data_IF_833144988666
#
_entry.id   IF_833144988666
#
_cell.length_a   1.000
_cell.length_b   1.000
_cell.length_c   1.000
_cell.angle_alpha   90.00
_cell.angle_beta   90.00
_cell.angle_gamma   90.00
#
_symmetry.space_group_name_H-M   'P 1'
#
loop_
_entity.id
_entity.type
_entity.pdbx_description
1 polymer ?
#
# COMPACT_ATOMS: atom_id res chain seq x y z
N UNK A 1 13.54 6.71 15.72
CA UNK A 1 14.32 6.16 16.74
C UNK A 1 14.11 4.52 16.66
N UNK A 2 14.75 3.58 16.54
CA UNK A 2 14.40 2.27 16.61
C UNK A 2 14.04 1.89 18.18
N UNK A 3 14.33 2.57 19.56
CA UNK A 3 13.98 2.62 21.02
C UNK A 3 12.69 3.11 20.97
N UNK A 4 12.05 3.53 20.67
CA UNK A 4 10.25 3.96 21.24
C UNK A 4 9.78 2.64 20.63
N UNK A 5 9.87 2.07 19.47
CA UNK A 5 9.11 0.53 18.67
C UNK A 5 9.29 -0.25 19.71
N UNK A 6 10.58 -0.68 20.51
CA UNK A 6 10.74 -1.69 21.26
C UNK A 6 10.00 -1.24 22.80
N UNK A 7 8.92 -0.23 22.60
CA UNK A 7 8.24 0.16 24.07
C UNK A 7 6.45 -0.43 23.90
N UNK A 8 6.04 -0.69 22.94
CA UNK A 8 4.68 -1.07 22.76
C UNK A 8 5.21 -2.60 22.22
N UNK A 9 4.34 -3.18 23.10
CA UNK A 9 4.30 -4.44 22.80
C UNK A 9 3.58 -5.08 21.83
N UNK A 10 4.21 -6.07 21.41
CA UNK A 10 3.74 -6.76 19.54
C UNK A 10 4.20 -6.47 18.45
N UNK A 11 4.32 -5.04 18.52
CA UNK A 11 4.81 -4.39 17.58
C UNK A 11 5.68 -4.50 16.65
N UNK A 12 6.97 -4.83 17.51
CA UNK A 12 8.27 -5.36 17.38
C UNK A 12 8.09 -7.05 16.37
N UNK A 13 7.22 -8.00 17.41
CA UNK A 13 6.78 -9.25 16.58
C UNK A 13 5.76 -8.93 15.36
N UNK A 14 5.13 -8.15 15.10
CA UNK A 14 3.94 -7.76 13.86
C UNK A 14 5.38 -7.43 12.87
N UNK A 15 6.07 -6.31 12.82
CA UNK A 15 7.21 -5.93 11.82
C UNK A 15 7.92 -7.29 11.47
N UNK A 16 8.12 -7.72 12.43
CA UNK A 16 9.50 -8.92 11.92
C UNK A 16 8.82 -9.85 11.44
N UNK A 17 7.33 -10.04 12.13
CA UNK A 17 6.55 -11.23 11.49
C UNK A 17 5.73 -10.97 9.83
N UNK A 18 6.24 -9.70 9.31
CA UNK A 18 6.00 -9.04 8.16
C UNK A 18 6.84 -9.07 6.83
N UNK A 19 8.22 -8.51 8.05
CA UNK A 19 9.51 -8.52 6.84
C UNK A 19 10.31 -9.87 6.62
N UNK A 20 9.77 -11.01 7.75
CA UNK A 20 10.02 -12.20 7.61
C UNK A 20 9.43 -13.23 6.32
N UNK A 21 8.21 -12.49 5.98
CA UNK A 21 7.41 -13.26 5.55
C UNK A 21 7.24 -14.61 6.00
N UNK A 22 6.59 -13.91 7.70
CA UNK A 22 5.97 -15.43 8.13
C UNK A 22 4.49 -15.38 8.50
N UNK A 23 4.03 -16.43 8.94
CA UNK A 23 2.64 -16.68 8.41
C UNK A 23 2.23 -15.91 9.92
N UNK A 24 0.96 -14.99 9.54
CA UNK A 24 0.73 -14.17 10.57
C UNK A 24 -0.52 -14.57 11.46
N UNK A 25 -0.29 -14.73 12.57
CA UNK A 25 -0.92 -15.32 13.86
C UNK A 25 -2.25 -14.46 14.13
N UNK A 26 -3.14 -14.87 13.90
CA UNK A 26 -4.44 -13.98 14.45
C UNK A 26 -4.44 -13.58 15.54
N UNK A 27 -4.38 -14.12 16.85
CA UNK A 27 -3.99 -13.23 17.82
C UNK A 27 -2.66 -12.37 17.96
N UNK A 28 -1.69 -12.66 17.44
CA UNK A 28 -0.64 -11.25 17.32
C UNK A 28 -1.03 -10.03 16.30
N UNK A 29 -1.80 -10.20 15.14
CA UNK A 29 -2.02 -9.40 14.35
C UNK A 29 -2.65 -8.48 14.58
N UNK A 30 -4.24 -8.72 15.23
CA UNK A 30 -5.20 -7.98 16.04
C UNK A 30 -5.14 -6.86 17.30
N UNK A 31 -4.56 -7.98 17.91
CA UNK A 31 -3.77 -6.65 19.05
C UNK A 31 -2.93 -5.65 18.86
N UNK A 32 -2.07 -6.00 18.03
CA UNK A 32 -0.58 -5.14 17.39
C UNK A 32 -1.17 -4.19 16.35
N UNK A 33 -2.33 -4.11 15.55
CA UNK A 33 -2.33 -3.62 14.52
C UNK A 33 -3.25 -1.90 14.43
N UNK A 34 -3.62 -1.75 15.43
CA UNK A 34 -3.83 -0.48 16.43
C UNK A 34 -3.10 -0.43 16.90
N UNK A 35 -2.05 -0.36 17.31
CA UNK A 35 -0.42 0.18 17.40
C UNK A 35 0.11 0.56 16.82
N UNK A 36 0.40 0.01 15.59
CA UNK A 36 1.00 0.24 14.47
C UNK A 36 0.60 1.24 13.35
N UNK A 37 -1.10 1.05 13.29
CA UNK A 37 -1.23 2.42 12.90
C UNK A 37 -1.34 3.68 13.80
N UNK A 38 -2.11 3.88 15.09
CA UNK A 38 -1.30 5.31 15.37
C UNK A 38 0.20 5.48 15.64
N UNK A 39 1.06 4.82 15.53
CA UNK A 39 2.61 5.33 15.15
C UNK A 39 2.75 5.86 14.53
N UNK A 40 2.01 5.30 12.73
CA UNK A 40 2.29 6.01 11.67
C UNK A 40 1.27 7.03 11.32
N UNK A 41 0.00 7.09 11.81
CA UNK A 41 -0.34 8.60 12.19
C UNK A 41 0.13 9.70 13.18
N UNK A 42 0.90 9.43 13.78
CA UNK A 42 1.37 10.30 14.66
C UNK A 42 2.77 10.94 13.95
N UNK A 43 3.95 9.81 12.89
CA UNK A 43 4.53 9.60 12.04
C UNK A 43 4.16 11.09 11.52
N UNK A 44 2.82 11.15 10.63
CA UNK A 44 2.52 11.51 9.31
C UNK A 44 1.72 13.04 10.15
N UNK A 45 1.75 13.03 11.20
CA UNK A 45 1.30 14.10 12.25
C UNK A 45 2.19 15.47 12.30
N UNK A 46 2.97 14.69 12.56
CA UNK A 46 4.82 15.32 12.82
C UNK A 46 4.99 15.76 11.77
N UNK A 47 5.38 15.13 10.16
CA UNK A 47 5.52 15.42 8.97
C UNK A 47 4.45 16.82 8.77
N UNK A 48 3.97 16.14 8.46
CA UNK A 48 2.58 17.77 8.26
C UNK A 48 2.90 19.09 9.29
N UNK A 49 3.31 18.50 10.65
CA UNK A 49 3.39 20.25 11.76
C UNK A 49 4.97 20.44 11.21
N UNK A 50 5.42 19.82 10.35
CA UNK A 50 7.10 20.29 9.96
C UNK A 50 7.00 20.92 8.69
N UNK A 51 5.94 20.57 7.59
CA UNK A 51 5.94 21.26 6.58
C UNK A 51 5.04 22.12 6.99
N UNK A 52 4.20 22.67 7.88
CA UNK A 52 3.70 23.89 8.24
C UNK A 52 4.75 24.87 8.10
N UNK A 53 5.81 24.21 9.47
CA UNK A 53 6.48 25.22 10.08
C UNK A 53 7.57 25.69 8.62
N UNK A 54 8.21 24.85 7.92
CA UNK A 54 8.55 24.60 6.64
C UNK A 54 8.72 26.26 6.21
N UNK A 55 7.05 25.70 5.85
CA UNK A 55 6.17 27.39 4.81
C UNK A 55 6.29 28.47 5.75
N UNK A 56 6.39 28.20 7.13
CA UNK A 56 6.13 29.87 7.82
C UNK A 56 7.78 30.18 7.72
N UNK A 57 9.00 29.50 8.11
CA UNK A 57 10.48 29.50 8.50
C UNK A 57 10.32 30.47 6.53
N UNK A 58 9.84 29.97 5.56
CA UNK A 58 10.31 29.94 4.45
C UNK A 58 9.42 31.57 3.97
N UNK A 59 8.66 31.76 4.49
CA UNK A 59 8.20 33.11 4.71
C UNK A 59 9.08 34.45 5.43
N UNK A 60 9.24 33.72 6.66
CA UNK A 60 9.87 34.77 7.03
C UNK A 60 11.48 35.07 6.75
N UNK A 61 12.20 33.99 6.19
CA UNK A 61 13.32 34.06 5.45
C UNK A 61 13.22 34.60 4.38
N UNK A 62 12.19 34.75 3.56
CA UNK A 62 11.74 35.88 2.33
C UNK A 62 11.50 37.35 2.74
N UNK A 63 10.60 37.61 4.13
CA UNK A 63 9.90 39.09 4.37
C UNK A 63 11.71 39.39 5.13
N UNK A 64 12.26 38.46 5.63
CA UNK A 64 13.92 39.34 6.22
C UNK A 64 14.30 39.79 4.76
N UNK A 65 14.43 38.76 3.77
CA UNK A 65 15.52 39.40 2.51
C UNK A 65 14.70 41.01 2.22
N UNK A 66 13.71 40.73 2.41
CA UNK A 66 12.68 41.84 1.37
C UNK A 66 12.94 43.07 2.69
N UNK A 67 12.81 43.12 3.82
CA UNK A 67 13.46 44.12 4.93
C UNK A 67 14.95 44.62 4.15
N UNK A 68 15.71 43.43 3.98
CA UNK A 68 16.93 43.81 3.69
C UNK A 68 17.57 44.58 2.76
N UNK A 69 16.87 44.43 1.46
CA UNK A 69 17.10 44.57 0.15
C UNK A 69 16.07 46.55 0.35
N UNK A 70 14.78 46.66 1.08
CA UNK A 70 14.16 46.91 1.05
C UNK A 70 15.50 48.78 2.23
N UNK A 71 16.34 48.58 3.12
CA UNK A 71 17.07 49.32 3.76
C UNK A 71 18.23 49.62 3.42
N UNK A 72 19.07 48.13 2.60
CA UNK A 72 19.73 49.02 1.09
C UNK A 72 19.81 49.99 0.57
N UNK A 73 17.93 50.07 0.03
CA UNK A 73 18.00 51.43 -0.81
C UNK A 73 17.38 52.47 -0.59
N UNK A 74 17.54 52.38 1.14
CA UNK A 74 16.73 53.90 1.85
C UNK A 74 17.84 54.55 2.37
N UNK A 75 19.04 54.31 2.36
CA UNK A 75 20.15 55.04 2.58
C UNK A 75 20.69 55.68 1.35
N UNK A 76 20.57 55.66 0.44
CA UNK A 76 21.10 56.31 -0.56
C UNK A 76 20.43 57.70 -1.06
N UNK A 77 20.15 58.75 0.04
CA UNK A 77 20.19 59.98 -0.56
C UNK A 77 20.50 60.36 0.55
N UNK A 78 22.00 61.75 0.59
CA UNK A 78 22.34 62.40 1.28
C UNK A 78 23.68 62.44 1.23
N UNK A 79 24.23 63.47 0.89
CA UNK A 79 26.10 63.95 0.34
C UNK A 79 26.71 63.53 1.34
N UNK A 80 27.70 63.91 1.14
CA UNK A 80 29.37 64.21 1.34
C UNK A 80 30.36 63.46 1.12
N UNK A 81 31.28 63.52 0.59
CA UNK A 81 33.28 63.84 0.69
C UNK A 81 33.79 62.56 1.40
N UNK A 82 34.94 61.98 0.94
CA UNK A 82 36.06 62.06 0.66
C UNK A 82 36.28 60.56 1.58
N UNK A 83 37.30 59.73 1.49
CA UNK A 83 38.14 58.72 2.15
C UNK A 83 38.39 57.44 1.69
N UNK A 84 38.97 57.34 0.62
CA UNK A 84 39.47 55.58 -0.41
C UNK A 84 39.65 54.58 0.91
N UNK A 85 39.78 53.41 0.20
CA UNK A 85 41.19 52.67 0.57
C UNK A 85 39.96 51.50 1.49
N UNK A 86 40.35 50.29 1.62
CA UNK A 86 40.07 48.80 2.01
C UNK A 86 38.71 48.28 2.19
N UNK A 87 37.35 48.29 1.40
CA UNK A 87 36.20 47.78 1.78
C UNK A 87 35.79 46.09 0.65
N UNK A 88 37.03 45.63 1.06
CA UNK A 88 36.29 43.87 0.32
C UNK A 88 35.11 43.76 0.51
N UNK A 89 34.34 43.73 -0.52
CA UNK A 89 32.83 43.08 -0.78
C UNK A 89 32.82 42.37 0.53
N UNK A 90 32.31 42.21 1.74
CA UNK A 90 31.86 41.50 2.61
C UNK A 90 30.32 40.68 2.25
N UNK A 91 30.44 40.43 1.15
CA UNK A 91 29.84 38.38 1.18
C UNK A 91 29.76 38.23 2.09
N UNK A 92 29.37 39.20 3.50
CA UNK A 92 28.96 38.22 4.46
C UNK A 92 27.80 37.00 4.10
N UNK A 93 28.90 35.96 3.85
CA UNK A 93 28.32 34.58 3.71
C UNK A 93 27.05 34.56 4.87
N UNK A 94 26.03 35.14 5.12
CA UNK A 94 25.25 35.00 6.19
C UNK A 94 25.06 33.33 6.42
N UNK A 95 25.45 32.51 6.89
CA UNK A 95 25.46 30.98 6.95
C UNK A 95 24.81 30.77 8.38
N UNK A 96 24.25 31.96 9.07
CA UNK A 96 24.05 30.86 10.46
C UNK A 96 23.05 32.15 11.06
N UNK A 97 22.00 32.88 10.02
CA UNK A 97 20.72 32.98 11.43
C UNK A 97 20.05 32.15 11.99
N UNK A 98 19.89 32.45 13.11
CA UNK A 98 18.54 31.65 13.74
C UNK A 98 17.71 31.22 13.16
N UNK A 99 16.95 31.60 11.86
CA UNK A 99 16.21 30.92 10.91
C UNK A 99 16.80 30.21 10.11
N UNK A 100 17.81 30.33 9.44
CA UNK A 100 18.38 29.32 8.92
C UNK A 100 18.95 27.68 9.40
N UNK A 101 19.31 27.80 11.02
CA UNK A 101 19.50 27.43 11.95
C UNK A 101 18.14 26.29 11.99
N UNK A 102 17.20 27.28 11.99
CA UNK A 102 15.52 26.65 12.24
C UNK A 102 15.52 25.67 10.82
N UNK A 103 15.57 26.13 9.82
CA UNK A 103 15.08 25.44 8.37
C UNK A 103 16.14 24.44 8.39
N UNK A 104 17.18 24.58 8.76
CA UNK A 104 18.14 23.33 8.43
C UNK A 104 17.60 22.11 10.12
N UNK A 105 17.61 22.50 10.90
CA UNK A 105 16.77 21.53 11.68
C UNK A 105 15.46 20.84 11.83
N UNK A 106 14.46 21.76 10.53
CA UNK A 106 13.16 20.97 10.15
C UNK A 106 13.67 20.01 8.43
N UNK A 107 14.58 20.47 8.46
CA UNK A 107 14.94 19.70 7.17
C UNK A 107 15.58 18.29 7.52
N UNK A 108 16.57 18.09 8.66
CA UNK A 108 16.94 16.86 9.42
C UNK A 108 15.76 16.62 10.48
N UNK A 109 15.28 16.57 10.40
CA UNK A 109 13.69 15.98 11.52
C UNK A 109 12.87 15.90 10.32
N UNK A 110 12.03 16.18 8.63
CA UNK A 110 11.96 15.90 8.04
C UNK A 110 12.29 14.59 7.35
N UNK A 111 13.80 14.53 7.28
CA UNK A 111 14.46 13.61 6.89
C UNK A 111 14.32 11.82 7.76
N UNK A 112 14.28 12.28 8.61
CA UNK A 112 14.31 11.04 9.94
C UNK A 112 12.79 10.20 10.12
N UNK A 113 11.69 11.70 9.82
CA UNK A 113 10.36 10.68 9.85
C UNK A 113 9.92 10.78 8.93
N UNK A 114 10.81 11.13 7.37
CA UNK A 114 10.43 10.22 6.37
C UNK A 114 10.50 8.97 6.22
N UNK A 115 12.30 8.46 6.24
CA UNK A 115 12.07 7.19 6.44
C UNK A 115 11.23 6.29 7.15
N UNK A 116 10.83 6.65 8.22
CA UNK A 116 10.32 5.89 9.49
C UNK A 116 8.79 5.47 8.92
N UNK A 117 7.77 6.92 8.64
CA UNK A 117 6.99 6.50 7.61
C UNK A 117 6.98 5.95 6.74
N UNK A 118 7.51 6.14 5.61
CA UNK A 118 7.67 4.74 4.25
C UNK A 118 7.50 3.62 4.74
N UNK A 119 8.37 3.43 6.19
CA UNK A 119 9.01 2.17 6.32
C UNK A 119 7.30 1.42 7.25
N UNK A 120 6.47 2.39 8.10
CA UNK A 120 5.77 1.70 8.91
C UNK A 120 4.10 1.59 8.00
N UNK A 121 4.39 2.75 7.15
CA UNK A 121 3.10 2.37 6.41
C UNK A 121 2.83 1.43 5.40
N UNK A 122 4.07 0.98 5.09
CA UNK A 122 4.27 0.12 3.93
C UNK A 122 3.77 -1.08 4.90
N UNK A 123 4.39 -1.41 6.36
CA UNK A 123 4.18 -2.72 6.94
C UNK A 123 2.52 -2.47 7.27
N UNK A 124 1.80 -1.42 7.68
CA UNK A 124 0.64 -1.43 8.01
C UNK A 124 -0.14 -2.07 6.59
N UNK A 125 -0.15 -1.44 5.41
CA UNK A 125 -0.63 -1.84 4.38
C UNK A 125 -0.19 -3.25 4.11
N UNK A 126 1.21 -4.11 3.79
CA UNK A 126 0.82 -5.28 4.41
C UNK A 126 0.04 -6.27 4.82
N UNK A 127 -0.12 -5.24 6.08
CA UNK A 127 -0.27 -6.30 7.22
C UNK A 127 -1.84 -6.83 7.28
N UNK A 128 -2.66 -5.87 6.59
CA UNK A 128 -3.90 -5.76 6.00
C UNK A 128 -4.38 -6.43 4.45
N UNK A 129 -3.86 -6.42 3.86
CA UNK A 129 -3.92 -7.22 2.59
C UNK A 129 -3.51 -8.80 2.85
N UNK A 130 -2.48 -8.88 3.83
CA UNK A 130 -2.37 -10.10 4.21
C UNK A 130 -2.98 -11.58 4.40
N UNK A 131 -3.32 -10.35 5.49
CA UNK A 131 -4.75 -11.09 6.83
C UNK A 131 -5.86 -11.32 5.55
N UNK A 132 -6.55 -10.04 4.53
CA UNK A 132 -7.35 -10.89 3.35
C UNK A 132 -6.90 -11.62 2.81
N UNK A 133 -5.38 -11.83 2.22
CA UNK A 133 -5.21 -13.26 1.75
C UNK A 133 -5.27 -14.71 2.43
N UNK A 134 -4.88 -14.54 3.73
CA UNK A 134 -5.41 -15.64 4.33
C UNK A 134 -6.12 -16.08 4.96
N UNK A 135 -7.05 -15.22 5.37
CA UNK A 135 -8.65 -15.19 5.84
C UNK A 135 -9.75 -14.87 5.10
N UNK A 136 -9.49 -14.07 3.76
CA UNK A 136 -10.88 -13.55 3.15
C UNK A 136 -10.98 -13.49 1.12
N UNK A 137 -10.01 -14.67 1.51
CA UNK A 137 -10.01 -15.10 -0.27
C UNK A 137 -11.36 -16.06 -0.72
N UNK A 138 -11.88 -16.25 -1.38
CA UNK A 138 -12.79 -16.96 -1.95
C UNK A 138 -12.41 -17.65 -3.08
N UNK A 139 -12.80 -19.25 -2.96
CA UNK A 139 -12.07 -20.32 -3.47
C UNK A 139 -11.30 -19.68 -5.08
N UNK A 140 -10.48 -20.69 -5.39
CA UNK A 140 -9.76 -20.20 -6.05
C UNK A 140 -10.95 -20.74 -7.83
N UNK A 141 -10.45 -19.64 -8.86
CA UNK A 141 -11.65 -20.15 -9.56
C UNK A 141 -11.72 -21.14 -10.68
N UNK A 142 -12.67 -21.47 -10.99
CA UNK A 142 -13.52 -22.54 -11.80
C UNK A 142 -13.29 -22.32 -12.95
N UNK A 143 -12.56 -22.83 -14.32
CA UNK A 143 -12.71 -22.60 -15.55
C UNK A 143 -13.44 -23.52 -16.52
N UNK A 144 -14.07 -23.43 -17.28
CA UNK A 144 -14.48 -24.12 -18.26
C UNK A 144 -14.32 -23.49 -19.98
N UNK A 145 -13.45 -24.10 -20.61
CA UNK A 145 -13.12 -23.97 -22.04
C UNK A 145 -13.68 -24.47 -22.65
N UNK A 146 -14.38 -23.38 -24.16
CA UNK A 146 -14.99 -23.98 -25.20
C UNK A 146 -13.90 -24.95 -25.95
N UNK A 147 -15.16 -26.25 -26.19
CA UNK A 147 -14.44 -27.04 -26.73
C UNK A 147 -13.95 -27.05 -28.23
N UNK A 148 -14.04 -25.68 -28.78
CA UNK A 148 -13.26 -25.47 -30.02
C UNK A 148 -11.42 -24.93 -29.30
N UNK A 149 -11.39 -24.52 -28.01
CA UNK A 149 -10.21 -23.88 -27.16
C UNK A 149 -9.33 -25.32 -26.35
N UNK A 150 -10.26 -25.85 -25.32
CA UNK A 150 -10.29 -27.11 -25.01
C UNK A 150 -8.34 -27.63 -25.04
N UNK A 151 -7.81 -28.51 -23.97
CA UNK A 151 -7.15 -28.86 -23.77
C UNK A 151 -7.50 -30.69 -24.40
N UNK A 152 -6.93 -31.35 -25.02
CA UNK A 152 -7.25 -32.83 -25.34
C UNK A 152 -7.93 -33.18 -24.28
N UNK A 153 -6.91 -33.20 -23.27
CA UNK A 153 -7.14 -33.69 -21.91
C UNK A 153 -8.26 -33.30 -21.21
N UNK A 154 -8.96 -31.81 -21.33
CA UNK A 154 -10.01 -31.76 -20.43
C UNK A 154 -10.86 -32.73 -20.16
N UNK A 155 -10.92 -33.03 -18.77
CA UNK A 155 -12.26 -33.59 -18.49
C UNK A 155 -13.69 -33.31 -18.26
N UNK A 156 -14.42 -33.76 -19.25
CA UNK A 156 -15.82 -33.61 -19.78
C UNK A 156 -16.86 -33.18 -18.51
N UNK A 157 -16.28 -32.78 -17.34
CA UNK A 157 -16.75 -32.60 -16.21
C UNK A 157 -17.80 -31.25 -15.93
N UNK A 158 -18.81 -31.42 -15.74
CA UNK A 158 -19.98 -29.83 -15.81
C UNK A 158 -19.22 -29.00 -15.29
N UNK A 159 -18.48 -29.39 -14.04
CA UNK A 159 -18.19 -28.46 -12.65
C UNK A 159 -16.91 -27.44 -13.36
N UNK A 160 -15.93 -27.73 -14.22
CA UNK A 160 -14.86 -27.00 -14.60
C UNK A 160 -13.72 -27.34 -14.03
N UNK A 161 -12.53 -26.99 -14.46
CA UNK A 161 -11.23 -26.98 -13.89
C UNK A 161 -10.65 -26.31 -13.13
N UNK A 162 -10.00 -26.70 -12.07
CA UNK A 162 -9.27 -25.50 -10.75
C UNK A 162 -7.82 -25.04 -12.27
N UNK A 163 -7.60 -23.76 -11.15
CA UNK A 163 -6.30 -23.33 -11.94
C UNK A 163 -5.62 -23.86 -12.08
N UNK A 164 -5.54 -24.64 -11.23
CA UNK A 164 -3.84 -25.82 -10.81
C UNK A 164 -3.90 -26.92 -12.42
N UNK A 165 -4.67 -27.51 -12.59
CA UNK A 165 -5.34 -28.20 -14.11
C UNK A 165 -5.11 -27.87 -15.14
N UNK A 166 -5.17 -26.47 -15.46
CA UNK A 166 -4.69 -25.92 -16.58
C UNK A 166 -3.67 -26.35 -17.32
N UNK A 167 -3.35 -26.73 -18.37
CA UNK A 167 -2.14 -26.83 -19.28
C UNK A 167 -2.40 -26.28 -21.07
N UNK A 168 -2.10 -24.87 -20.67
CA UNK A 168 -2.22 -24.00 -21.57
C UNK A 168 -1.48 -24.33 -22.56
N UNK A 169 -0.67 -24.42 -23.15
CA UNK A 169 0.37 -25.03 -24.26
C UNK A 169 -0.07 -26.28 -24.75
N UNK A 170 -1.14 -27.56 -24.24
CA UNK A 170 -1.93 -28.27 -25.13
C UNK A 170 -3.22 -27.69 -25.49
N UNK A 171 -3.53 -26.43 -25.55
CA UNK A 171 -4.81 -25.73 -26.20
C UNK A 171 -5.16 -25.79 -27.81
N UNK A 172 -5.91 -26.04 -28.38
CA UNK A 172 -5.80 -25.81 -29.73
C UNK A 172 -5.16 -24.24 -30.49
N UNK A 173 -5.46 -23.33 -28.95
CA UNK A 173 -5.44 -21.70 -29.11
C UNK A 173 -4.92 -21.82 -27.99
N UNK A 174 -3.50 -21.49 -27.70
CA UNK A 174 -2.86 -21.10 -26.53
C UNK A 174 -3.27 -19.41 -25.95
N UNK A 175 -3.26 -18.31 -27.19
CA UNK A 175 -4.24 -17.16 -27.06
C UNK A 175 -5.45 -16.92 -26.60
N UNK A 176 -6.35 -17.95 -27.13
CA UNK A 176 -7.47 -17.65 -27.19
C UNK A 176 -7.65 -17.58 -25.53
N UNK A 177 -7.17 -19.29 -25.29
CA UNK A 177 -7.11 -19.63 -23.90
C UNK A 177 -6.48 -18.93 -22.73
N UNK A 178 -5.94 -18.07 -23.14
CA UNK A 178 -4.73 -17.23 -22.12
C UNK A 178 -5.94 -16.35 -21.90
N UNK A 179 -6.59 -15.71 -22.56
CA UNK A 179 -7.46 -14.57 -22.90
C UNK A 179 -8.79 -15.07 -21.61
N UNK A 180 -9.39 -15.82 -21.93
CA UNK A 180 -10.28 -16.87 -21.36
C UNK A 180 -9.85 -17.28 -19.82
N UNK A 181 -8.13 -17.77 -19.36
CA UNK A 181 -8.16 -17.34 -17.72
C UNK A 181 -8.12 -16.21 -17.49
N UNK A 182 -7.30 -15.31 -18.23
CA UNK A 182 -7.14 -13.81 -17.92
C UNK A 182 -9.04 -12.97 -17.58
N UNK A 183 -9.39 -13.16 -18.06
CA UNK A 183 -10.84 -12.67 -18.43
C UNK A 183 -11.71 -13.07 -17.10
N UNK A 184 -11.39 -14.62 -16.30
CA UNK A 184 -12.33 -15.08 -15.57
C UNK A 184 -11.06 -14.84 -13.90
N UNK A 185 -9.75 -14.90 -14.25
CA UNK A 185 -8.77 -13.95 -12.58
C UNK A 185 -9.87 -12.79 -12.96
N UNK A 186 -9.80 -12.02 -13.64
CA UNK A 186 -10.77 -10.48 -13.62
C UNK A 186 -11.80 -10.71 -12.80
N UNK A 187 -12.71 -11.59 -12.96
CA UNK A 187 -14.14 -11.88 -12.46
C UNK A 187 -13.50 -12.89 -10.95
N UNK A 188 -12.78 -13.20 -10.53
CA UNK A 188 -12.64 -13.83 -9.05
C UNK A 188 -11.87 -12.26 -8.46
N UNK A 189 -11.14 -11.92 -8.67
CA UNK A 189 -10.77 -10.42 -8.20
C UNK A 189 -12.09 -9.38 -7.86
N UNK A 190 -13.17 -9.49 -8.94
CA UNK A 190 -14.16 -8.29 -8.69
C UNK A 190 -15.03 -9.46 -7.34
N UNK A 191 -14.64 -10.79 -7.05
CA UNK A 191 -15.23 -11.51 -5.91
C UNK A 191 -14.74 -11.04 -4.64
N UNK A 192 -13.28 -10.73 -4.81
CA UNK A 192 -12.47 -10.45 -3.63
C UNK A 192 -12.96 -9.38 -3.05
N UNK A 193 -13.16 -8.24 -4.12
CA UNK A 193 -13.69 -7.30 -3.93
C UNK A 193 -15.07 -7.31 -3.25
N UNK A 194 -15.94 -7.97 -3.42
CA UNK A 194 -17.44 -8.45 -3.15
C UNK A 194 -17.09 -9.01 -1.60
N UNK A 195 -15.89 -9.69 -1.63
CA UNK A 195 -16.11 -9.78 0.31
C UNK A 195 -16.07 -8.74 0.85
N UNK A 196 -14.58 -7.67 0.32
CA UNK A 196 -14.64 -6.52 1.30
C UNK A 196 -16.14 -5.39 1.65
N UNK A 197 -17.18 -5.43 0.41
CA UNK A 197 -18.10 -4.71 0.68
C UNK A 197 -19.15 -5.81 1.73
N UNK A 198 -19.15 -6.97 1.56
CA UNK A 198 -19.56 -7.81 2.67
C UNK A 198 -19.36 -7.90 4.04
N UNK A 199 -17.89 -7.38 4.27
CA UNK A 199 -16.98 -7.11 5.63
C UNK A 199 -17.80 -5.62 6.10
N UNK A 200 -17.51 -4.76 5.31
CA UNK A 200 -18.07 -3.40 5.67
C UNK A 200 -19.63 -3.25 5.77
N UNK A 201 -20.52 -3.81 5.20
CA UNK A 201 -21.92 -3.82 5.95
C UNK A 201 -21.87 -4.43 7.05
N UNK A 202 -21.01 -5.18 7.64
CA UNK A 202 -21.46 -6.19 8.94
C UNK A 202 -20.34 -5.39 9.92
N UNK A 203 -19.29 -5.07 9.30
CA UNK A 203 -18.34 -4.85 10.46
C UNK A 203 -17.76 -3.11 10.60
N UNK A 204 -17.94 -2.38 9.48
CA UNK A 204 -17.36 -1.16 9.41
C UNK A 204 -18.27 -0.42 10.37
N UNK A 205 -18.12 0.82 10.93
CA UNK A 205 -18.42 1.51 12.20
C UNK A 205 -18.50 3.05 11.51
N UNK A 206 -19.44 4.03 10.34
CA UNK A 206 -19.23 5.33 9.42
C UNK A 206 -18.78 5.75 10.98
N UNK A 207 -17.85 6.63 10.75
CA UNK A 207 -16.96 7.98 11.50
C UNK A 207 -17.92 8.95 11.21
N UNK A 208 -18.44 9.70 12.27
CA UNK A 208 -19.05 10.94 12.49
C UNK A 208 -18.15 12.11 11.46
N UNK A 209 -17.04 12.10 10.98
CA UNK A 209 -16.63 12.78 9.86
C UNK A 209 -16.62 12.37 8.57
N UNK A 210 -17.69 12.92 7.64
CA UNK A 210 -18.03 12.46 6.16
C UNK A 210 -16.76 12.14 5.08
N UNK A 211 -15.82 13.34 5.82
CA UNK A 211 -14.45 13.04 4.70
C UNK A 211 -13.99 12.04 5.38
N UNK A 212 -13.81 12.20 6.25
CA UNK A 212 -12.79 10.82 7.29
C UNK A 212 -13.65 9.36 6.80
N UNK A 213 -14.82 9.05 6.85
CA UNK A 213 -15.58 8.09 6.24
C UNK A 213 -15.05 7.75 4.94
N UNK A 214 -15.32 8.85 4.24
CA UNK A 214 -14.74 8.36 2.78
C UNK A 214 -13.31 8.35 2.50
N UNK A 215 -12.13 8.74 3.18
CA UNK A 215 -10.44 8.02 3.36
C UNK A 215 -10.68 6.83 4.27
N UNK A 216 -11.32 6.31 5.20
CA UNK A 216 -11.24 5.32 5.73
C UNK A 216 -11.59 3.94 4.71
N UNK A 217 -13.09 3.99 4.06
CA UNK A 217 -13.31 3.34 3.43
C UNK A 217 -12.57 3.07 1.82
N UNK A 218 -11.98 4.26 1.38
CA UNK A 218 -11.13 4.07 -0.03
C UNK A 218 -9.64 3.46 0.87
N UNK A 219 -9.25 3.39 1.91
CA UNK A 219 -8.30 2.30 2.20
C UNK A 219 -8.52 0.99 2.77
N UNK A 220 -10.16 0.61 2.91
CA UNK A 220 -10.12 -0.50 3.30
C UNK A 220 -10.28 -1.04 1.62
N UNK A 221 -11.06 -0.49 0.56
CA UNK A 221 -11.20 -0.61 -0.72
C UNK A 221 -9.68 -0.88 -1.14
N UNK A 222 -8.86 0.05 -1.10
CA UNK A 222 -7.61 -0.12 -1.94
C UNK A 222 -6.46 -1.31 -1.06
N UNK A 223 -7.46 -1.38 0.27
CA UNK A 223 -6.55 -3.06 1.09
C UNK A 223 -6.99 -4.28 0.16
N UNK A 224 -8.84 -4.19 -0.29
CA UNK A 224 -9.01 -5.26 -0.76
C UNK A 224 -8.51 -5.61 -2.22
N UNK A 225 -8.09 -4.28 -3.44
CA UNK A 225 -7.11 -4.74 -4.67
C UNK A 225 -5.91 -4.83 -4.56
N UNK A 226 -5.32 -4.54 -2.66
CA UNK A 226 -4.08 -4.91 -3.19
C UNK A 226 -4.07 -6.83 -2.68
N UNK A 227 -4.83 -6.82 -2.24
CA UNK A 227 -4.96 -8.66 -1.72
C UNK A 227 -5.07 -9.07 -3.30
N UNK A 228 -6.24 -8.76 -4.16
CA UNK A 228 -7.24 -9.46 -5.33
C UNK A 228 -5.96 -9.05 -6.30
N UNK A 229 -5.19 -8.04 -6.32
CA UNK A 229 -3.80 -8.04 -7.37
C UNK A 229 -2.56 -8.75 -6.76
N UNK A 230 -2.45 -9.18 -5.61
CA UNK A 230 -1.53 -10.30 -5.21
C UNK A 230 -1.78 -11.24 -5.43
N UNK A 231 -3.12 -11.63 -5.07
CA UNK A 231 -3.40 -13.28 -5.21
C UNK A 231 -3.62 -13.85 -6.93
N UNK A 232 -3.76 -12.91 -7.56
CA UNK A 232 -4.15 -12.56 -9.14
C UNK A 232 -1.95 -13.18 -10.08
N UNK A 233 -1.77 -12.16 -9.45
CA UNK A 233 -0.26 -11.86 -9.53
C UNK A 233 0.68 -13.22 -9.45
N UNK A 234 0.03 -13.92 -8.02
CA UNK A 234 0.83 -15.12 -7.49
C UNK A 234 0.84 -16.07 -8.70
N UNK A 235 -0.70 -16.68 -8.57
CA UNK A 235 -1.18 -17.14 -9.78
C UNK A 235 -0.57 -17.23 -11.37
N UNK A 236 -0.73 -15.49 -11.79
CA UNK A 236 0.02 -15.54 -13.44
C UNK A 236 1.30 -16.33 -13.41
N UNK A 237 1.86 -15.52 -12.18
CA UNK A 237 3.42 -15.76 -11.93
C UNK A 237 3.58 -17.48 -11.50
N UNK A 238 2.79 -18.21 -11.15
CA UNK A 238 2.60 -19.73 -11.17
C UNK A 238 2.85 -20.18 -12.64
N UNK A 239 1.66 -20.12 -12.98
CA UNK A 239 1.39 -20.29 -14.61
C UNK A 239 2.37 -20.07 -15.67
N UNK A 240 3.10 -18.71 -15.34
CA UNK A 240 4.41 -18.82 -16.07
C UNK A 240 5.46 -19.67 -15.95
N UNK A 241 5.90 -19.78 -15.65
CA UNK A 241 6.74 -20.95 -14.46
C UNK A 241 5.96 -22.50 -15.28
N UNK A 242 5.24 -22.80 -14.82
CA UNK A 242 4.27 -24.08 -15.11
C UNK A 242 4.22 -24.01 -16.71
N UNK A 243 3.42 -23.13 -17.30
CA UNK A 243 3.43 -23.13 -18.59
C UNK A 243 4.73 -22.64 -19.56
N UNK A 244 5.51 -22.56 -19.10
CA UNK A 244 7.05 -22.05 -19.54
C UNK A 244 7.10 -21.88 -21.12
N UNK A 245 5.75 -21.21 -21.64
CA UNK A 245 5.40 -20.50 -22.94
C UNK A 245 6.78 -19.88 -23.89
N UNK A 246 7.32 -19.33 -23.76
CA UNK A 246 8.65 -18.89 -24.12
C UNK A 246 9.71 -20.14 -24.45
N UNK A 247 9.93 -20.79 -23.96
CA UNK A 247 11.14 -22.41 -24.47
C UNK A 247 10.08 -23.30 -25.08
N UNK A 248 9.15 -23.35 -24.56
CA UNK A 248 7.75 -24.14 -26.07
C UNK A 248 8.05 -23.66 -27.03
N UNK A 249 7.96 -22.35 -27.35
CA UNK A 249 7.96 -21.46 -28.52
C UNK A 249 9.61 -21.66 -29.23
N UNK A 250 10.64 -21.81 -28.41
CA UNK A 250 11.86 -22.31 -29.05
C UNK A 250 12.02 -23.36 -29.69
N UNK A 251 11.55 -24.38 -29.14
CA UNK A 251 11.67 -25.88 -29.72
C UNK A 251 10.53 -25.84 -30.96
N UNK A 252 9.38 -25.05 -30.95
CA UNK A 252 8.06 -25.48 -31.50
C UNK A 252 8.55 -25.64 -33.01
N UNK A 253 8.18 -26.49 -34.27
CA UNK A 253 8.76 -26.58 -35.41
C UNK A 253 7.45 -25.98 -36.15
N UNK A 254 5.87 -25.76 -35.44
CA UNK A 254 5.11 -25.67 -36.46
C UNK A 254 4.85 -23.98 -36.53
N UNK A 255 5.11 -23.17 -38.08
CA UNK A 255 5.26 -21.56 -37.22
C UNK A 255 4.28 -20.85 -37.04
N UNK A 256 3.04 -21.21 -37.13
CA UNK A 256 2.27 -20.57 -36.69
C UNK A 256 1.74 -20.94 -35.06
N UNK A 257 1.68 -21.86 -34.69
CA UNK A 257 1.92 -22.34 -33.08
C UNK A 257 3.21 -21.82 -32.39
N UNK A 258 4.13 -21.46 -32.96
CA UNK A 258 5.43 -20.74 -32.11
C UNK A 258 4.34 -19.34 -32.27
N UNK A 259 4.52 -18.88 -33.41
CA UNK A 259 3.69 -17.33 -32.49
C UNK A 259 2.44 -17.00 -31.96
N UNK A 260 2.15 -18.35 -31.74
CA UNK A 260 0.88 -17.85 -31.12
C UNK A 260 1.36 -18.46 -29.51
N UNK A 261 2.33 -19.12 -29.12
CA UNK A 261 2.88 -19.70 -28.14
C UNK A 261 3.69 -17.96 -27.64
N UNK A 262 4.54 -17.48 -28.75
CA UNK A 262 4.93 -16.34 -27.93
C UNK A 262 4.26 -14.92 -27.75
N UNK A 263 3.25 -14.99 -28.71
CA UNK A 263 1.92 -13.72 -28.32
C UNK A 263 1.20 -14.14 -27.27
N UNK A 264 0.89 -15.45 -26.69
CA UNK A 264 0.83 -15.96 -25.32
C UNK A 264 2.08 -15.52 -24.30
N UNK A 265 2.89 -16.03 -24.35
CA UNK A 265 4.11 -15.57 -23.25
C UNK A 265 4.21 -13.87 -23.20
N UNK A 266 3.91 -13.20 -24.20
CA UNK A 266 3.62 -11.69 -24.29
C UNK A 266 2.49 -11.29 -23.32
N UNK A 267 1.65 -12.09 -23.82
CA UNK A 267 -0.05 -11.56 -22.90
C UNK A 267 0.10 -11.45 -21.48
N UNK A 268 0.81 -12.90 -21.10
CA UNK A 268 0.86 -13.01 -19.71
C UNK A 268 2.10 -12.33 -19.04
N UNK A 269 2.94 -11.94 -19.59
CA UNK A 269 3.86 -11.17 -18.73
C UNK A 269 3.17 -9.78 -18.92
N UNK A 270 2.81 -8.97 -20.09
CA UNK A 270 1.91 -8.28 -19.87
C UNK A 270 1.05 -8.32 -18.12
N UNK A 271 -0.05 -9.09 -18.01
CA UNK A 271 -0.71 -9.16 -17.72
C UNK A 271 0.17 -9.37 -15.98
N UNK A 272 0.82 -9.81 -15.98
CA UNK A 272 1.98 -9.79 -14.40
C UNK A 272 2.49 -8.22 -14.37
N UNK A 273 2.74 -8.12 -15.04
CA UNK A 273 3.20 -6.65 -15.25
C UNK A 273 1.86 -5.47 -14.52
N UNK A 274 0.68 -5.70 -15.25
CA UNK A 274 -0.31 -5.14 -14.79
C UNK A 274 -0.58 -5.15 -13.29
N UNK A 275 -0.63 -6.31 -12.83
CA UNK A 275 -1.15 -6.43 -11.84
C UNK A 275 0.59 -6.08 -10.96
N UNK A 276 1.06 -6.14 -11.56
CA UNK A 276 2.72 -5.32 -10.64
C UNK A 276 2.05 -3.95 -10.35
N UNK A 277 2.05 -3.25 -11.03
CA UNK A 277 1.70 -1.76 -11.37
C UNK A 277 0.28 -1.07 -10.72
N UNK A 278 -0.95 -2.42 -10.33
CA UNK A 278 -1.94 -2.17 -9.85
C UNK A 278 -1.53 -1.83 -8.54
N UNK A 279 -0.84 -2.96 -7.98
CA UNK A 279 -0.21 -3.18 -6.20
C UNK A 279 0.20 -1.76 -6.10
N UNK A 280 1.37 -0.94 -6.63
CA UNK A 280 2.19 0.17 -6.91
C UNK A 280 1.36 0.84 -6.65
N UNK A 281 0.29 1.34 -7.59
CA UNK A 281 -0.80 2.45 -7.25
C UNK A 281 -1.56 2.53 -6.54
N UNK A 282 -2.05 1.24 -5.96
CA UNK A 282 -3.01 0.94 -4.61
C UNK A 282 -1.83 1.34 -3.38
N UNK A 283 -0.95 0.60 -3.28
CA UNK A 283 0.25 0.97 -2.22
C UNK A 283 0.20 2.53 -2.00
N UNK A 284 0.31 3.39 -3.48
CA UNK A 284 0.32 5.02 -3.19
C UNK A 284 -0.66 5.49 -3.19
N UNK A 285 -2.00 4.80 -3.55
CA UNK A 285 -2.74 5.80 -2.95
C UNK A 285 -3.51 5.84 -1.35
N UNK A 286 -3.20 4.38 -0.84
CA UNK A 286 -3.36 3.83 0.19
C UNK A 286 -2.36 4.88 1.52
N UNK A 287 -0.73 5.36 1.38
CA UNK A 287 -0.43 6.30 1.60
C UNK A 287 -0.89 7.84 1.85
N UNK A 288 -1.23 8.06 0.53
CA UNK A 288 -1.82 9.41 0.66
C UNK A 288 -2.46 9.70 1.28
N UNK A 289 -3.92 8.17 1.11
CA UNK A 289 -4.90 8.86 2.45
C UNK A 289 -4.81 8.76 3.86
N UNK A 290 -3.28 8.49 4.17
CA UNK A 290 -3.13 8.23 5.31
C UNK A 290 -2.51 9.83 5.78
N UNK A 291 -1.62 10.37 4.68
CA UNK A 291 -1.23 11.55 4.68
C UNK A 291 -2.03 12.70 4.55
N UNK A 292 -3.14 12.43 3.86
CA UNK A 292 -4.53 13.45 3.84
C UNK A 292 -5.35 13.72 5.16
N UNK A 293 -5.90 12.03 6.09
CA UNK A 293 -5.94 12.49 7.17
C UNK A 293 -5.11 13.14 8.03
N UNK A 294 -4.10 12.76 8.19
CA UNK A 294 -2.95 13.57 8.97
C UNK A 294 -3.05 14.94 9.02
N UNK A 295 -3.03 15.38 7.46
CA UNK A 295 -2.92 16.88 7.11
C UNK A 295 -4.14 17.96 7.55
N UNK A 296 -5.41 16.71 7.36
CA UNK A 296 -6.50 17.42 7.69
C UNK A 296 -6.62 17.75 9.40
N UNK A 297 -6.03 16.59 10.09
CA UNK A 297 -6.29 16.74 11.75
C UNK A 297 -5.35 17.62 12.28
N UNK A 298 -3.70 18.00 10.98
CA UNK A 298 -3.13 19.48 11.48
C UNK A 298 -4.14 20.62 11.44
N UNK A 299 -4.56 21.02 10.31
CA UNK A 299 -5.62 22.49 9.80
C UNK A 299 -6.11 22.68 10.59
N UNK A 300 -6.94 21.17 11.28
CA UNK A 300 -8.28 21.18 12.26
C UNK A 300 -7.38 21.53 13.42
N UNK A 301 -6.49 21.18 13.88
CA UNK A 301 -6.18 21.51 15.43
C UNK A 301 -6.98 20.44 16.03
N UNK A 302 -6.62 19.15 15.51
CA UNK A 302 -7.53 17.85 16.35
C UNK A 302 -6.61 17.50 16.86
N UNK A 303 -6.79 16.49 17.94
CA UNK A 303 -5.86 15.78 19.00
C UNK A 303 -5.31 15.18 17.89
N UNK A 304 -4.36 13.87 18.76
CA UNK A 304 -3.99 12.77 18.24
C UNK A 304 -4.95 12.32 17.52
N UNK A 305 -4.28 11.43 16.72
CA UNK A 305 -5.09 9.98 15.85
C UNK A 305 -5.18 8.88 16.72
N UNK A 306 -6.57 8.87 17.28
CA UNK A 306 -6.61 7.12 17.69
C UNK A 306 -7.62 6.59 17.58
N UNK A 307 -6.72 5.13 17.40
CA UNK A 307 -7.75 3.79 16.83
C UNK A 307 -8.87 3.64 17.54
N UNK A 308 -9.59 3.20 17.04
CA UNK A 308 -10.85 2.57 17.75
C UNK A 308 -10.64 1.28 18.46
N UNK A 309 -11.19 1.26 19.54
CA UNK A 309 -10.48 0.03 20.61
C UNK A 309 -10.93 -1.29 19.84
N UNK A 310 -12.33 -1.57 19.07
CA UNK A 310 -12.78 -2.26 18.25
C UNK A 310 -12.17 -1.82 16.97
N UNK A 311 -11.56 -1.86 16.55
CA UNK A 311 -10.91 -1.65 15.35
C UNK A 311 -12.06 -1.32 13.82
N UNK A 312 -13.23 -0.57 14.44
CA UNK A 312 -14.21 -0.39 13.36
C UNK A 312 -13.96 0.33 12.16
N UNK A 313 -12.84 1.27 11.69
CA UNK A 313 -12.33 1.61 10.68
C UNK A 313 -11.61 0.60 9.65
N UNK A 314 -11.70 -0.52 10.78
CA UNK A 314 -11.08 -1.98 9.67
C UNK A 314 -11.66 -2.64 9.50
N UNK A 315 -12.61 -3.29 9.17
CA UNK A 315 -13.83 -3.88 8.80
C UNK A 315 -13.47 -5.68 8.85
N UNK A 316 -12.44 -5.65 8.30
CA UNK A 316 -11.65 -7.24 7.88
C UNK A 316 -10.67 -7.50 9.49
N UNK A 317 -10.16 -6.00 10.25
CA UNK A 317 -9.60 -6.81 11.29
C UNK A 317 -10.68 -6.77 12.26
N UNK A 318 -11.62 -6.30 12.53
CA UNK A 318 -12.77 -6.39 13.38
C UNK A 318 -13.23 -7.80 13.48
N UNK A 319 -13.63 -8.24 12.48
CA UNK A 319 -14.03 -9.64 11.82
C UNK A 319 -13.12 -10.35 11.86
N UNK A 320 -11.60 -10.64 12.86
CA UNK A 320 -11.37 -11.67 13.05
C UNK A 320 -10.79 -11.09 14.70
N UNK A 321 -10.93 -10.05 15.20
CA UNK A 321 -11.20 -9.41 16.39
C UNK A 321 -12.38 -10.46 17.68
N UNK A 322 -12.99 -10.30 16.57
CA UNK A 322 -14.91 -11.22 17.19
C UNK A 322 -14.47 -12.63 16.61
N UNK A 323 -14.10 -13.62 15.78
CA UNK A 323 -13.73 -14.56 15.57
C UNK A 323 -12.84 -15.22 16.54
N UNK A 324 -11.66 -14.25 16.93
CA UNK A 324 -10.86 -14.52 17.77
C UNK A 324 -11.59 -15.00 19.89
N UNK A 325 -12.38 -13.93 19.75
CA UNK A 325 -13.64 -13.72 21.08
C UNK A 325 -14.10 -15.03 20.97
N UNK A 326 -14.79 -15.99 19.89
CA UNK A 326 -15.25 -17.16 20.18
C UNK A 326 -14.85 -17.70 20.83
N UNK A 327 -15.70 -18.48 22.17
CA UNK A 327 -14.93 -19.95 22.76
C UNK A 327 -15.22 -21.12 21.57
N UNK A 328 -13.89 -21.59 22.04
CA UNK A 328 -13.91 -23.11 21.07
C UNK A 328 -15.16 -23.79 21.00
N UNK A 329 -15.92 -24.25 19.77
CA UNK A 329 -17.37 -24.95 20.11
C UNK A 329 -17.02 -26.27 20.14
N UNK A 330 -17.76 -26.26 20.98
CA UNK A 330 -18.23 -27.72 21.94
C UNK A 330 -18.61 -29.20 20.93
N UNK A 331 -18.45 -28.63 19.65
CA UNK A 331 -19.10 -29.93 19.09
C UNK A 331 -17.99 -31.22 19.20
N UNK A 332 -17.13 -31.60 19.23
CA UNK A 332 -16.70 -32.27 19.30
C UNK A 332 -16.45 -33.43 20.41
N UNK A 333 -17.36 -32.81 21.40
CA UNK A 333 -17.98 -33.49 22.95
C UNK A 333 -19.23 -34.61 22.68
N UNK A 334 -19.90 -35.01 22.29
CA UNK A 334 -21.11 -35.96 22.09
C UNK A 334 -21.12 -36.46 21.72
N UNK A 335 -20.13 -37.69 21.76
CA UNK A 335 -20.00 -38.56 21.38
C UNK A 335 -19.20 -39.95 21.66
N UNK A 336 -19.68 -40.21 22.83
CA UNK A 336 -19.16 -41.30 23.15
C UNK A 336 -19.36 -41.56 24.76
N UNK A 337 -20.21 -41.82 25.47
CA UNK A 337 -20.55 -43.11 26.80
C UNK A 337 -21.97 -43.10 26.75
#
# INVERSE_FOLDING_TARGET
>A
DKREFDKLPGLATLVNTILGEKPLEESTFSGSFASLLEAVMADLHAMCRLQALEVVTENMVETERRVRMSTSHGEGSGAGATGGDGGAGRNVAVTDTPLVLVTKMIEEKKTDINSRVAFLTTVATVSRYRSILQHYLPENPRFSFPSDIAPPQAPTSAEGYSVEEIHLPSCASPVAALRLFVNRLTAWKKEILAVGNNLEQKWWVEPEDPEEAMREHNRTVLTFELAAATAAQRVLMERQKKWNLQELARVERNPQRKTALEEASRILEKCIDEERQQKIESSKAYAWSLWDTASKRVKNKLGPWVSSPDSSHCPEIRALMEKSDEPPSDEAGAGGS
#
